data_IF_289726897437
#
_entry.id   IF_289726897437
#
_cell.length_a   1.000
_cell.length_b   1.000
_cell.length_c   1.000
_cell.angle_alpha   90.00
_cell.angle_beta   90.00
_cell.angle_gamma   90.00
#
_symmetry.space_group_name_H-M   'P 1'
#
loop_
_entity.id
_entity.type
_entity.pdbx_description
1 polymer ?
#
# COMPACT_ATOMS: atom_id res chain seq x y z
N UNK A 1 -2.74 7.75 -4.06
CA UNK A 1 -0.95 6.90 -3.57
C UNK A 1 -1.33 4.84 -3.56
N UNK A 2 -0.97 4.58 -4.85
CA UNK A 2 -1.10 3.37 -5.15
C UNK A 2 -0.24 2.21 -4.32
N UNK A 3 -0.91 0.81 -4.03
CA UNK A 3 -0.15 -0.19 -3.68
C UNK A 3 0.43 -0.81 -5.12
N UNK A 4 2.02 -1.32 -4.90
CA UNK A 4 3.01 -1.27 -5.82
C UNK A 4 3.91 -2.64 -5.45
N UNK A 5 3.84 -3.47 -6.73
CA UNK A 5 5.04 -4.62 -6.17
C UNK A 5 6.39 -4.88 -6.75
N UNK A 6 7.11 -5.33 -5.84
CA UNK A 6 8.39 -4.85 -5.77
C UNK A 6 8.88 -6.52 -6.46
N UNK A 7 10.09 -6.48 -7.31
CA UNK A 7 10.85 -7.33 -8.27
C UNK A 7 12.21 -7.15 -8.57
N UNK A 8 13.26 -8.17 -8.13
CA UNK A 8 15.20 -8.67 -8.55
C UNK A 8 14.50 -8.76 -10.39
N UNK A 9 14.44 -9.75 -10.66
CA UNK A 9 13.95 -10.50 -12.14
C UNK A 9 12.89 -10.63 -13.33
N UNK A 10 11.66 -10.75 -12.57
CA UNK A 10 10.61 -11.25 -13.37
C UNK A 10 9.97 -9.92 -14.21
N UNK A 11 9.02 -9.78 -15.24
CA UNK A 11 8.37 -8.66 -15.63
C UNK A 11 6.95 -9.13 -15.32
N UNK A 12 6.30 -8.60 -14.43
CA UNK A 12 4.89 -8.60 -14.39
C UNK A 12 4.46 -7.61 -14.96
N UNK A 13 3.30 -8.17 -15.71
CA UNK A 13 2.28 -6.96 -16.68
C UNK A 13 0.89 -7.01 -16.13
N UNK A 14 0.10 -8.20 -15.74
CA UNK A 14 -0.72 -8.83 -15.38
C UNK A 14 -0.80 -9.25 -14.36
N UNK A 15 -2.52 -9.53 -13.71
CA UNK A 15 -2.74 -10.29 -12.77
C UNK A 15 -2.34 -11.99 -12.36
N UNK A 16 -2.69 -12.30 -14.02
CA UNK A 16 -2.17 -13.53 -14.31
C UNK A 16 -0.76 -14.25 -14.31
N UNK A 17 0.32 -13.40 -14.41
CA UNK A 17 1.63 -13.37 -14.35
C UNK A 17 1.88 -13.17 -12.85
N UNK A 18 1.29 -12.40 -11.70
CA UNK A 18 1.27 -12.44 -10.57
C UNK A 18 0.81 -13.59 -9.99
N UNK A 19 0.04 -14.63 -10.74
CA UNK A 19 -0.60 -16.02 -9.97
C UNK A 19 0.49 -16.95 -10.09
N UNK A 20 1.54 -16.87 -11.57
CA UNK A 20 2.20 -17.40 -11.48
C UNK A 20 3.48 -17.72 -10.78
N UNK A 21 3.78 -16.85 -10.06
CA UNK A 21 4.56 -16.29 -8.79
C UNK A 21 4.54 -17.35 -7.96
N UNK A 22 5.86 -17.85 -7.30
CA UNK A 22 5.76 -18.84 -6.20
C UNK A 22 5.44 -18.15 -4.86
N UNK A 23 5.39 -17.13 -4.41
CA UNK A 23 4.86 -16.63 -3.17
C UNK A 23 4.98 -14.54 -2.80
N UNK A 24 3.52 -14.48 -3.10
CA UNK A 24 3.68 -12.96 -3.06
C UNK A 24 3.17 -12.56 -1.57
N UNK A 25 4.48 -11.55 -1.05
CA UNK A 25 4.04 -11.43 0.60
C UNK A 25 3.09 -10.48 0.57
N UNK A 26 1.99 -10.14 1.81
CA UNK A 26 1.24 -9.46 1.76
C UNK A 26 1.56 -9.29 3.52
N UNK A 27 0.98 -8.33 3.97
CA UNK A 27 0.40 -8.01 5.70
C UNK A 27 -0.87 -8.83 5.67
N UNK A 28 -1.00 -9.27 6.86
CA UNK A 28 -2.40 -10.33 7.16
C UNK A 28 -3.44 -9.23 7.27
N UNK A 29 -4.50 -9.51 6.79
CA UNK A 29 -5.82 -9.14 6.81
C UNK A 29 -5.91 -7.43 6.50
N UNK A 30 -4.67 -7.03 5.80
CA UNK A 30 -4.59 -5.96 5.20
C UNK A 30 -5.45 -5.80 3.98
N UNK A 31 -5.49 -4.57 3.05
CA UNK A 31 -6.07 -4.25 2.08
C UNK A 31 -6.02 -5.02 1.08
N UNK A 32 -4.64 -5.43 0.71
CA UNK A 32 -3.71 -6.13 -0.39
C UNK A 32 -3.83 -7.40 0.07
N UNK A 33 -4.42 -8.08 0.93
CA UNK A 33 -4.51 -9.44 1.59
C UNK A 33 -5.57 -9.68 0.96
N UNK A 34 -6.58 -8.73 1.27
CA UNK A 34 -8.41 -9.23 1.15
C UNK A 34 -8.57 -8.92 -0.40
N UNK A 35 -7.42 -8.18 -0.87
CA UNK A 35 -8.49 -8.19 -2.29
C UNK A 35 -7.97 -9.19 -3.26
N UNK A 36 -6.39 -9.21 -2.91
CA UNK A 36 -5.57 -11.04 -3.56
C UNK A 36 -6.73 -11.98 -3.29
N UNK A 37 -6.79 -11.88 -1.91
CA UNK A 37 -7.78 -13.17 -1.68
C UNK A 37 -9.75 -13.12 -2.32
N UNK A 38 -9.39 -12.05 -2.44
CA UNK A 38 -11.34 -11.94 -3.21
C UNK A 38 -10.95 -12.25 -4.92
N UNK A 39 -9.73 -11.98 -5.22
CA UNK A 39 -9.70 -12.18 -7.03
C UNK A 39 -9.07 -13.49 -6.80
N UNK A 40 -9.04 -14.77 -5.72
CA UNK A 40 -8.86 -15.84 -5.94
C UNK A 40 -7.29 -16.18 -5.64
N UNK A 41 -6.40 -15.38 -5.49
CA UNK A 41 -4.73 -15.71 -5.28
C UNK A 41 -4.99 -17.04 -4.17
N UNK A 42 -3.99 -17.22 -4.29
CA UNK A 42 -3.52 -18.89 -3.49
C UNK A 42 -2.38 -18.61 -2.96
N UNK A 43 -1.37 -18.32 -3.79
CA UNK A 43 -0.13 -17.93 -3.40
C UNK A 43 0.26 -16.68 -2.54
N UNK A 44 -0.30 -16.82 -1.34
CA UNK A 44 0.12 -15.30 -0.75
C UNK A 44 0.59 -15.99 0.54
N UNK A 45 1.73 -15.28 0.74
CA UNK A 45 2.48 -15.16 2.55
C UNK A 45 2.10 -14.18 3.36
N UNK A 46 1.44 -14.44 4.19
CA UNK A 46 0.41 -13.59 5.09
C UNK A 46 1.49 -13.36 5.99
N UNK A 47 2.20 -12.28 6.29
CA UNK A 47 2.94 -11.87 7.43
C UNK A 47 2.18 -11.29 8.23
N UNK A 48 2.92 -11.10 9.87
CA UNK A 48 2.66 -10.54 10.82
C UNK A 48 2.64 -8.77 10.81
N UNK A 49 3.27 -8.70 9.56
CA UNK A 49 3.93 -6.77 9.40
C UNK A 49 4.98 -6.50 7.91
N UNK A 50 4.70 -5.33 7.56
CA UNK A 50 5.04 -4.91 6.60
C UNK A 50 6.49 -5.40 6.64
N UNK A 51 7.19 -5.37 7.29
CA UNK A 51 8.42 -5.26 7.65
C UNK A 51 8.61 -6.74 7.45
N UNK A 52 8.29 -7.95 8.15
CA UNK A 52 8.77 -9.25 8.07
C UNK A 52 8.45 -9.59 6.52
N UNK A 53 7.12 -9.04 5.99
CA UNK A 53 7.38 -9.56 4.33
C UNK A 53 8.30 -8.89 3.56
N UNK A 54 8.50 -7.79 3.97
CA UNK A 54 9.70 -7.16 3.16
C UNK A 54 11.06 -7.39 3.29
N UNK A 55 11.59 -8.06 4.55
CA UNK A 55 12.75 -9.16 5.02
C UNK A 55 12.61 -9.97 4.23
N UNK A 56 11.31 -11.14 3.96
CA UNK A 56 11.19 -11.86 3.21
C UNK A 56 11.62 -11.51 1.68
N UNK A 57 11.15 -10.66 1.04
CA UNK A 57 11.51 -10.13 -0.11
C UNK A 57 13.28 -10.68 -0.06
N UNK A 58 13.78 -9.33 0.75
CA UNK A 58 15.20 -9.30 0.27
C UNK A 58 16.08 -10.92 0.45
N UNK A 59 15.30 -11.93 1.20
CA UNK A 59 16.17 -13.21 1.37
C UNK A 59 15.72 -14.19 0.34
N UNK A 60 14.44 -13.47 -0.49
CA UNK A 60 14.02 -14.48 -1.41
C UNK A 60 13.19 -15.63 -1.34
N UNK A 61 12.87 -15.42 0.12
CA UNK A 61 11.73 -16.40 0.44
C UNK A 61 10.10 -15.88 -0.42
N UNK A 62 9.82 -15.01 -0.87
CA UNK A 62 8.83 -14.79 -1.32
C UNK A 62 9.36 -14.08 -2.89
N UNK A 63 8.60 -14.02 -4.10
CA UNK A 63 9.25 -13.18 -5.10
C UNK A 63 8.47 -12.18 -5.23
N UNK A 64 7.59 -11.65 -4.66
CA UNK A 64 7.39 -10.41 -4.57
C UNK A 64 6.95 -9.76 -3.49
N UNK A 65 6.92 -8.62 -2.89
CA UNK A 65 6.24 -8.16 -1.86
C UNK A 65 4.90 -6.58 -2.35
N UNK A 66 3.91 -6.49 -1.66
CA UNK A 66 3.01 -5.62 -1.53
C UNK A 66 3.19 -4.30 -1.12
N UNK A 67 3.30 -2.99 -1.33
CA UNK A 67 3.32 -1.76 -0.30
C UNK A 67 2.53 -0.67 -1.30
N UNK A 68 2.00 0.03 -0.47
CA UNK A 68 2.04 1.44 -0.94
C UNK A 68 3.15 2.25 -1.41
N UNK A 69 2.74 3.04 -3.03
CA UNK A 69 4.37 3.95 -3.01
C UNK A 69 5.23 4.77 -1.62
N UNK A 70 4.20 5.40 -0.74
CA UNK A 70 4.25 6.17 0.59
C UNK A 70 4.93 4.97 1.33
N UNK A 71 4.71 3.94 1.32
CA UNK A 71 4.85 3.26 3.04
C UNK A 71 6.07 2.76 2.78
N UNK A 72 6.44 1.94 1.27
CA UNK A 72 7.73 1.35 0.96
C UNK A 72 9.21 2.24 1.35
N UNK A 73 9.14 3.17 1.25
CA UNK A 73 10.55 3.36 1.93
C UNK A 73 10.76 3.30 3.55
N UNK A 74 9.64 3.89 4.30
CA UNK A 74 9.99 3.09 5.68
C UNK A 74 9.91 2.18 6.14
N UNK A 75 9.60 1.81 5.23
CA UNK A 75 9.42 -0.18 5.68
C UNK A 75 11.12 -0.79 5.27
N UNK A 76 11.34 -0.50 4.35
CA UNK A 76 12.40 -0.43 3.73
C UNK A 76 13.54 -0.32 4.83
N UNK A 77 13.64 0.83 5.15
CA UNK A 77 14.31 1.50 6.15
C UNK A 77 13.76 0.35 7.64
N UNK A 78 13.13 0.46 7.79
CA UNK A 78 12.80 -0.55 9.16
C UNK A 78 13.38 -1.23 9.20
N UNK A 79 13.56 -2.42 7.62
CA UNK A 79 13.78 -3.62 7.75
C UNK A 79 15.63 -3.71 7.42
N UNK A 80 16.33 -2.13 7.73
CA UNK A 80 17.52 -2.33 7.45
C UNK A 80 18.23 -2.14 6.20
N UNK A 81 17.37 -1.78 4.96
CA UNK A 81 17.66 -1.69 3.36
C UNK A 81 16.84 -0.49 3.08
N UNK A 82 17.50 -0.07 2.04
CA UNK A 82 17.31 1.28 1.22
C UNK A 82 15.95 0.81 -0.11
N UNK A 83 15.29 1.96 0.01
CA UNK A 83 13.86 1.75 -1.29
C UNK A 83 14.62 1.52 -2.32
N UNK A 84 16.02 1.90 -3.07
CA UNK A 84 16.42 1.43 -3.70
C UNK A 84 17.22 0.33 -4.13
N UNK A 85 16.68 -0.75 -3.14
CA UNK A 85 16.96 -2.10 -3.61
C UNK A 85 15.89 -2.72 -4.22
N UNK A 86 14.80 -2.23 -4.25
CA UNK A 86 13.55 -2.85 -4.91
C UNK A 86 13.15 -1.90 -5.76
N UNK A 87 12.25 -2.23 -6.49
CA UNK A 87 11.60 -1.15 -7.93
C UNK A 87 10.14 -2.08 -8.27
N UNK A 88 9.58 -1.02 -8.12
CA UNK A 88 7.95 -1.36 -8.53
C UNK A 88 8.14 -1.97 -9.99
N UNK A 89 7.31 -3.16 -9.84
CA UNK A 89 7.14 -3.69 -11.11
C UNK A 89 5.06 -3.97 -11.51
N UNK A 90 4.25 -3.60 -10.28
CA UNK A 90 2.92 -3.67 -10.73
C UNK A 90 2.55 -2.13 -10.09
N UNK A 91 1.03 -2.06 -10.09
CA UNK A 91 0.01 -1.13 -9.59
C UNK A 91 -1.17 -2.07 -9.32
N UNK A 92 -1.20 -2.99 -8.43
CA UNK A 92 -2.23 -3.86 -8.08
C UNK A 92 -3.79 -3.19 -8.13
N UNK A 93 -3.67 -1.97 -7.28
CA UNK A 93 -5.09 -1.21 -7.59
C UNK A 93 -4.81 0.85 -6.94
N UNK A 94 -5.55 1.58 -7.37
CA UNK A 94 -5.60 2.72 -6.84
C UNK A 94 -6.41 2.58 -5.39
N UNK A 95 -5.76 3.30 -3.93
CA UNK A 95 -6.49 3.59 -3.05
C UNK A 95 -6.96 5.12 -2.91
N UNK A 96 -7.79 5.03 -1.78
CA UNK A 96 -7.62 6.81 -1.13
C UNK A 96 -7.74 6.57 0.09
N UNK A 97 -7.17 7.09 1.06
CA UNK A 97 -7.44 7.70 2.40
C UNK A 97 -8.79 8.19 2.99
N UNK A 98 -9.24 7.59 3.76
CA UNK A 98 -10.18 8.29 4.66
C UNK A 98 -10.37 8.11 5.84
N UNK A 99 -11.20 9.28 6.41
CA UNK A 99 -10.99 9.09 8.39
C UNK A 99 -12.42 8.23 8.26
N UNK A 100 -11.86 6.73 9.00
CA UNK A 100 -13.16 5.99 9.35
C UNK A 100 -13.55 6.74 10.72
N UNK A 101 -14.90 6.43 10.62
CA UNK A 101 -15.59 6.57 11.53
C UNK A 101 -16.57 5.82 12.26
N UNK A 102 -16.37 5.63 13.91
CA UNK A 102 -18.16 4.76 14.07
C UNK A 102 -19.18 4.95 13.66
N UNK A 103 -20.07 3.53 13.69
CA UNK A 103 -21.52 4.13 13.14
C UNK A 103 -22.53 4.53 13.83
N UNK A 104 -21.70 4.80 15.17
CA UNK A 104 -22.58 5.63 16.65
C UNK A 104 -22.14 7.45 16.37
N UNK A 105 -20.92 7.22 15.50
CA UNK A 105 -20.51 8.76 15.59
C UNK A 105 -21.80 9.87 14.77
N UNK A 106 -21.62 11.15 15.55
CA UNK A 106 -22.68 11.62 15.03
C UNK A 106 -22.67 12.40 13.70
N UNK A 107 -23.46 12.12 12.86
CA UNK A 107 -23.52 12.19 11.25
C UNK A 107 -22.95 13.93 11.36
N UNK A 108 -23.24 15.44 12.01
CA UNK A 108 -23.03 16.40 12.27
C UNK A 108 -21.69 16.57 12.65
N UNK A 109 -20.72 15.92 13.09
CA UNK A 109 -19.50 15.86 13.33
C UNK A 109 -18.77 15.12 11.93
N UNK A 110 -18.97 14.19 11.49
CA UNK A 110 -18.42 13.88 10.21
C UNK A 110 -18.82 15.11 9.20
N UNK A 111 -20.09 15.41 8.78
CA UNK A 111 -19.93 16.69 7.94
C UNK A 111 -19.24 17.53 8.06
N UNK A 112 -19.03 17.98 9.64
CA UNK A 112 -17.83 19.13 9.80
C UNK A 112 -16.78 18.66 9.41
N UNK A 113 -16.44 17.36 9.57
CA UNK A 113 -14.81 17.69 9.27
C UNK A 113 -14.88 17.33 7.73
N UNK A 114 -15.59 16.69 6.69
CA UNK A 114 -15.66 17.07 5.15
C UNK A 114 -15.67 18.10 4.81
N UNK A 115 -16.68 19.13 5.49
CA UNK A 115 -16.72 20.76 4.98
C UNK A 115 -15.30 21.12 5.33
N UNK A 116 -15.10 20.82 6.51
CA UNK A 116 -13.20 21.67 6.66
C UNK A 116 -12.23 21.14 5.57
N UNK A 117 -12.55 19.62 4.95
CA UNK A 117 -11.36 19.12 4.16
C UNK A 117 -11.70 19.97 2.97
N UNK A 118 -13.11 20.05 2.44
CA UNK A 118 -13.22 20.65 1.57
C UNK A 118 -12.72 22.25 1.54
N UNK A 119 -12.84 22.93 2.74
CA UNK A 119 -12.44 24.56 2.66
C UNK A 119 -10.63 24.03 2.47
N UNK A 120 -10.39 23.16 3.26
CA UNK A 120 -8.96 23.04 3.10
C UNK A 120 -7.93 22.68 1.69
N UNK A 121 -9.31 22.40 0.86
CA UNK A 121 -9.00 21.62 -0.37
C UNK A 121 -8.88 22.95 -1.70
N UNK A 122 -10.35 24.25 -1.07
CA UNK A 122 -10.28 25.79 -1.84
C UNK A 122 -9.10 26.40 -1.35
N UNK A 123 -8.76 26.64 0.04
CA UNK A 123 -7.78 27.42 0.52
C UNK A 123 -6.18 27.08 0.10
N UNK A 124 -6.07 25.64 -0.70
CA UNK A 124 -4.94 25.14 -1.08
C UNK A 124 -4.09 24.86 0.08
N UNK A 125 -4.70 24.89 1.27
CA UNK A 125 -3.89 24.38 2.87
C UNK A 125 -3.72 22.78 2.48
N UNK A 126 -4.50 22.27 1.96
CA UNK A 126 -4.35 20.51 1.70
C UNK A 126 -3.36 20.24 0.63
N UNK A 127 -3.04 20.63 -0.22
CA UNK A 127 -1.97 20.97 -1.42
C UNK A 127 -0.45 21.15 -0.80
N UNK A 128 -1.05 22.06 0.36
CA UNK A 128 0.73 22.40 1.21
C UNK A 128 1.04 21.21 1.80
N UNK A 129 0.25 20.79 2.70
CA UNK A 129 0.73 19.80 3.53
C UNK A 129 0.84 18.66 2.67
N UNK A 130 0.26 18.18 1.77
CA UNK A 130 0.68 17.17 0.23
C UNK A 130 2.30 17.57 0.16
N UNK A 131 2.21 18.41 -0.55
CA UNK A 131 3.71 18.79 -0.38
C UNK A 131 4.59 18.73 0.11
N UNK A 132 4.03 19.35 2.17
CA UNK A 132 5.22 19.08 3.06
C UNK A 132 5.43 17.44 3.28
N UNK A 133 5.05 17.15 3.67
CA UNK A 133 5.06 15.29 3.23
C UNK A 133 4.85 14.29 2.31
N UNK A 134 5.55 15.15 1.48
CA UNK A 134 5.90 14.09 -0.14
C UNK A 134 4.42 13.51 -0.19
N UNK A 135 3.13 13.52 -0.07
CA UNK A 135 2.07 12.83 -0.96
C UNK A 135 1.81 13.14 -2.52
N UNK A 136 1.96 12.69 -3.21
CA UNK A 136 1.24 12.97 -4.16
C UNK A 136 0.44 12.10 -4.85
N UNK A 137 -0.72 12.89 -5.49
CA UNK A 137 -2.17 12.10 -6.51
C UNK A 137 -1.57 11.47 -7.75
#
# INVERSE_FOLDING_TARGET
SGAHTLLRTAKITSLADARKLSLIGVYRNDIRDQTLTKLGFTNLDRAASNVSSFKKLMVGRVAVYTDSKLGVAGVAKAAGYQVSDVKSVFKLFDSHLYIAASKSTNKNIVSQWNEALEEMKKDKSFQRLQKKYNIEE
#
